data_IF_281828703803
#
_entry.id   IF_281828703803
#
_cell.length_a   1.000
_cell.length_b   1.000
_cell.length_c   1.000
_cell.angle_alpha   90.00
_cell.angle_beta   90.00
_cell.angle_gamma   90.00
#
_symmetry.space_group_name_H-M   'P 1'
#
loop_
_entity.id
_entity.type
_entity.pdbx_description
1 polymer ?
#
# COMPACT_ATOMS: atom_id res chain seq x y z
N UNK A 1 -32.53 0.99 -15.13
CA UNK A 1 -32.11 -0.19 -14.55
C UNK A 1 -30.37 0.24 -15.04
N UNK A 2 -29.32 1.04 -14.48
CA UNK A 2 -27.75 0.88 -15.28
C UNK A 2 -27.43 -0.71 -15.16
N UNK A 3 -26.87 -1.36 -15.85
CA UNK A 3 -26.24 -2.57 -15.11
C UNK A 3 -24.74 -1.91 -15.26
N UNK A 4 -24.52 -2.19 -14.00
CA UNK A 4 -22.72 -1.38 -13.69
C UNK A 4 -22.04 -2.13 -14.80
N UNK A 5 -21.81 -1.65 -16.11
CA UNK A 5 -21.00 -1.67 -16.83
C UNK A 5 -19.15 -2.05 -16.19
N UNK A 6 -19.06 -1.51 -14.58
CA UNK A 6 -17.89 -1.43 -14.73
C UNK A 6 -17.26 -2.66 -13.69
N UNK A 7 -17.67 -3.65 -13.50
CA UNK A 7 -17.19 -4.54 -12.86
C UNK A 7 -16.95 -5.31 -13.66
N UNK A 8 -17.31 -5.72 -15.19
CA UNK A 8 -16.87 -6.39 -15.89
C UNK A 8 -15.78 -6.11 -16.73
N UNK A 9 -15.67 -5.01 -16.92
CA UNK A 9 -14.38 -4.07 -17.50
C UNK A 9 -13.01 -5.12 -16.65
N UNK A 10 -13.01 -4.33 -15.02
CA UNK A 10 -12.83 -4.44 -14.08
C UNK A 10 -12.36 -6.32 -13.83
N UNK A 11 -12.70 -7.00 -13.98
CA UNK A 11 -12.84 -8.54 -13.92
C UNK A 11 -11.84 -8.79 -14.79
N UNK A 12 -11.88 -8.23 -16.25
CA UNK A 12 -10.89 -8.51 -17.07
C UNK A 12 -9.60 -8.35 -17.41
N UNK A 13 -9.24 -7.10 -16.62
CA UNK A 13 -8.12 -6.75 -16.27
C UNK A 13 -7.32 -7.57 -14.91
N UNK A 14 -8.34 -7.84 -14.05
CA UNK A 14 -7.81 -8.65 -12.70
C UNK A 14 -6.73 -9.69 -12.98
N UNK A 15 -8.03 -10.99 -14.01
CA UNK A 15 -7.41 -12.09 -14.05
C UNK A 15 -6.01 -12.20 -15.53
N UNK A 16 -6.40 -10.92 -16.05
CA UNK A 16 -5.34 -10.53 -16.24
C UNK A 16 -3.69 -10.14 -15.57
N UNK A 17 -4.28 -9.11 -14.84
CA UNK A 17 -2.98 -9.27 -13.61
C UNK A 17 -2.22 -10.14 -13.13
N UNK A 18 -3.50 -10.89 -12.54
CA UNK A 18 -3.07 -12.49 -11.83
C UNK A 18 -2.17 -13.66 -12.73
N UNK A 19 -2.58 -13.27 -13.95
CA UNK A 19 -1.54 -14.18 -15.02
C UNK A 19 -0.59 -14.04 -14.86
N UNK A 20 -0.31 -12.49 -14.82
CA UNK A 20 1.05 -11.56 -15.14
C UNK A 20 1.86 -11.97 -13.83
N UNK A 21 1.33 -12.41 -12.28
CA UNK A 21 2.25 -12.42 -11.06
C UNK A 21 2.36 -14.25 -11.27
N UNK A 22 1.60 -14.91 -11.86
CA UNK A 22 2.12 -16.67 -11.95
C UNK A 22 2.89 -16.87 -12.85
N UNK A 23 4.07 -16.78 -12.33
CA UNK A 23 5.40 -16.93 -13.12
C UNK A 23 5.45 -18.42 -13.24
N UNK A 24 5.06 -19.09 -12.85
CA UNK A 24 5.03 -21.07 -12.59
C UNK A 24 4.18 -21.30 -13.95
N UNK A 25 2.74 -20.40 -14.49
CA UNK A 25 1.92 -20.97 -15.68
C UNK A 25 1.11 -21.99 -14.53
N UNK A 26 1.17 -22.30 -13.14
CA UNK A 26 0.33 -23.71 -12.79
C UNK A 26 -1.06 -22.60 -12.12
N UNK A 27 -1.01 -21.65 -12.33
CA UNK A 27 -2.79 -21.00 -12.18
C UNK A 27 -2.53 -20.58 -10.43
N UNK A 28 -1.82 -20.61 -9.68
CA UNK A 28 -0.86 -20.02 -8.34
C UNK A 28 -0.11 -19.35 -8.68
N UNK A 29 -0.39 -17.96 -7.62
CA UNK A 29 0.85 -17.09 -7.43
C UNK A 29 1.70 -17.56 -5.90
N UNK A 30 2.26 -16.98 -5.75
CA UNK A 30 2.98 -16.70 -4.51
C UNK A 30 2.94 -15.97 -3.62
N UNK A 31 2.60 -16.69 -2.28
CA UNK A 31 2.08 -15.73 -1.04
C UNK A 31 2.76 -14.43 -0.99
N UNK A 32 3.96 -14.17 -1.10
CA UNK A 32 4.23 -12.74 -1.08
C UNK A 32 4.32 -11.98 -2.04
N UNK A 33 3.43 -12.11 -3.33
CA UNK A 33 3.28 -11.38 -4.23
C UNK A 33 1.50 -10.87 -4.40
N UNK A 34 1.24 -11.12 -3.41
CA UNK A 34 -0.11 -10.52 -2.95
C UNK A 34 -0.08 -9.00 -2.66
N UNK A 35 0.72 -8.77 -1.90
CA UNK A 35 0.61 -7.34 -1.95
C UNK A 35 0.41 -6.52 -3.32
N UNK A 36 1.56 -6.79 -4.10
CA UNK A 36 1.79 -6.51 -5.56
C UNK A 36 0.89 -6.39 -6.49
N UNK A 37 0.13 -7.78 -6.48
CA UNK A 37 -0.84 -8.52 -7.09
C UNK A 37 -2.13 -7.21 -6.66
N UNK A 38 -2.19 -7.05 -5.67
CA UNK A 38 -3.51 -6.18 -5.11
C UNK A 38 -3.35 -4.56 -5.52
N UNK A 39 -1.54 -4.23 -5.47
CA UNK A 39 -1.60 -2.76 -5.56
C UNK A 39 -1.29 -2.62 -7.77
N UNK A 40 -1.50 -3.93 -8.24
CA UNK A 40 -1.46 -4.04 -9.62
C UNK A 40 -3.04 -4.18 -10.21
N UNK A 41 -3.99 -4.25 -9.44
CA UNK A 41 -5.35 -3.87 -9.54
C UNK A 41 -6.01 -2.92 -8.93
N UNK A 42 -4.93 -2.00 -8.42
CA UNK A 42 -5.82 -0.50 -8.22
C UNK A 42 -5.63 -0.49 -6.52
N UNK A 43 -5.59 -1.01 -5.61
CA UNK A 43 -5.89 -1.53 -4.28
C UNK A 43 -5.12 -1.44 -3.63
N UNK A 44 -4.98 0.10 -2.20
CA UNK A 44 -3.77 0.19 -1.71
C UNK A 44 -4.17 -0.66 0.16
N UNK A 45 -3.50 -1.52 0.13
CA UNK A 45 -3.65 -2.50 1.16
C UNK A 45 -2.43 -1.90 2.05
N UNK A 46 -2.75 -1.61 3.76
CA UNK A 46 -1.60 -1.63 4.35
C UNK A 46 -0.54 -2.80 4.36
N UNK A 47 0.50 -2.81 5.25
CA UNK A 47 1.55 -3.78 5.01
C UNK A 47 1.07 -5.08 6.16
N UNK A 48 0.11 -4.44 7.28
CA UNK A 48 -0.42 -5.02 8.20
C UNK A 48 -1.65 -5.68 7.65
N UNK A 49 -2.53 -5.25 6.87
CA UNK A 49 -3.45 -5.75 6.32
C UNK A 49 -3.09 -7.00 5.14
N UNK A 50 -2.25 -6.50 4.36
CA UNK A 50 -1.22 -7.69 3.46
C UNK A 50 -0.85 -9.14 4.64
N UNK A 51 -0.39 -8.74 5.83
CA UNK A 51 -0.16 -9.93 6.59
C UNK A 51 -1.10 -10.35 7.07
N UNK A 52 -2.59 -10.10 7.34
CA UNK A 52 -3.71 -10.74 7.81
C UNK A 52 -4.15 -11.51 6.48
N UNK A 53 -4.24 -11.06 5.51
CA UNK A 53 -4.59 -11.95 4.31
C UNK A 53 -3.95 -12.87 3.70
N UNK A 54 -2.32 -12.72 3.47
CA UNK A 54 -1.47 -13.72 3.70
C UNK A 54 -1.58 -15.11 4.67
N UNK A 55 -2.08 -14.62 5.93
CA UNK A 55 -2.28 -15.75 6.88
C UNK A 55 -3.92 -16.21 6.92
N UNK A 56 -4.84 -15.16 6.11
CA UNK A 56 -5.92 -16.08 5.65
C UNK A 56 -5.85 -17.00 4.42
N UNK A 57 -4.96 -16.66 3.58
CA UNK A 57 -4.76 -17.55 2.17
C UNK A 57 -3.84 -19.11 2.52
N UNK A 58 -3.18 -18.63 3.64
CA UNK A 58 -2.10 -20.30 3.85
C UNK A 58 -0.91 -20.57 3.47
N UNK A 59 -1.09 -20.27 1.88
CA UNK A 59 -0.39 -20.52 1.18
C UNK A 59 -0.19 -19.60 -0.29
N UNK A 60 0.22 -20.31 -0.88
CA UNK A 60 0.27 -19.90 -2.79
C UNK A 60 -1.25 -19.90 -3.08
N UNK A 61 -2.00 -19.17 -3.51
CA UNK A 61 -3.33 -19.08 -3.90
C UNK A 61 -3.60 -18.92 -5.17
N UNK A 62 -4.99 -19.47 -5.55
CA UNK A 62 -5.26 -19.78 -6.65
C UNK A 62 -6.25 -18.19 -7.20
N UNK A 63 -6.60 -18.07 -7.79
CA UNK A 63 -7.36 -16.48 -9.12
C UNK A 63 -8.84 -16.86 -7.67
N UNK A 64 -9.56 -17.93 -7.53
CA UNK A 64 -10.78 -17.54 -6.96
C UNK A 64 -10.76 -17.40 -5.24
N UNK A 65 -9.45 -17.98 -4.84
CA UNK A 65 -9.06 -17.45 -3.35
C UNK A 65 -8.39 -15.54 -3.66
N UNK A 66 -7.57 -15.13 -4.72
CA UNK A 66 -7.72 -13.78 -4.41
C UNK A 66 -8.22 -13.01 -4.92
N UNK A 67 -9.78 -13.69 -5.96
CA UNK A 67 -10.96 -12.71 -6.00
C UNK A 67 -11.79 -12.72 -4.88
N UNK A 68 -12.08 -13.57 -3.37
CA UNK A 68 -12.69 -13.77 -2.44
C UNK A 68 -11.86 -12.46 -1.62
N UNK A 69 -10.39 -12.41 -1.93
CA UNK A 69 -9.24 -11.69 -1.16
C UNK A 69 -10.02 -10.11 -1.50
N UNK A 70 -10.01 -9.69 -3.12
CA UNK A 70 -10.36 -8.72 -3.66
C UNK A 70 -11.59 -8.14 -3.46
N UNK A 71 -12.97 -9.13 -3.19
CA UNK A 71 -14.48 -8.71 -3.37
C UNK A 71 -14.32 -8.93 -1.38
N UNK A 72 -13.43 -8.54 -0.48
CA UNK A 72 -13.79 -8.77 0.84
C UNK A 72 -15.01 -7.39 1.31
N UNK A 73 -15.96 -7.82 2.53
CA UNK A 73 -16.48 -7.42 2.98
C UNK A 73 -15.86 -5.90 3.59
N UNK A 74 -16.11 -4.72 3.20
CA UNK A 74 -15.20 -3.61 3.38
C UNK A 74 -14.42 -3.07 2.62
N UNK A 75 -13.88 -3.66 1.57
CA UNK A 75 -12.68 -3.14 0.38
C UNK A 75 -11.74 -2.82 1.08
N UNK A 76 -10.87 -2.38 -0.12
CA UNK A 76 -9.72 -1.74 0.52
C UNK A 76 -9.92 -0.47 0.85
N UNK A 77 -9.16 0.51 1.94
CA UNK A 77 -9.37 1.92 1.76
C UNK A 77 -9.18 2.43 0.68
N UNK A 78 -9.96 3.57 -0.20
CA UNK A 78 -9.56 4.54 -1.48
C UNK A 78 -8.01 5.09 -0.92
N UNK A 79 -7.38 5.68 -1.85
CA UNK A 79 -5.97 6.49 -1.34
C UNK A 79 -6.72 8.05 -0.34
N UNK A 80 -6.51 8.23 0.64
CA UNK A 80 -6.87 9.21 1.31
C UNK A 80 -6.09 10.35 0.51
N UNK A 81 -6.99 11.60 0.83
CA UNK A 81 -6.13 12.80 0.44
C UNK A 81 -4.89 12.89 1.24
N UNK A 82 -3.72 13.88 0.55
CA UNK A 82 -2.35 13.85 1.02
C UNK A 82 -2.46 14.78 2.55
N UNK A 83 -3.50 15.60 2.74
CA UNK A 83 -3.79 16.42 4.42
C UNK A 83 -4.12 15.15 5.20
N UNK A 84 -4.74 13.35 4.91
CA UNK A 84 -5.07 12.72 5.68
C UNK A 84 -4.44 12.27 6.38
N UNK A 85 -2.87 11.90 5.48
CA UNK A 85 -1.75 11.11 5.73
C UNK A 85 -0.82 12.20 6.79
N UNK A 86 -1.26 13.39 6.10
CA UNK A 86 0.09 14.30 6.83
C UNK A 86 -0.51 14.74 8.47
N UNK A 87 -1.84 14.37 8.44
CA UNK A 87 -2.00 14.89 9.80
C UNK A 87 -0.96 14.25 11.42
N UNK A 88 -0.69 12.53 11.27
CA UNK A 88 0.09 11.86 11.96
C UNK A 88 1.47 12.80 11.85
N UNK A 89 1.67 13.44 11.01
CA UNK A 89 3.23 14.22 11.25
C UNK A 89 2.83 15.60 11.82
N UNK A 90 1.88 16.22 11.35
CA UNK A 90 1.66 17.69 11.86
C UNK A 90 1.54 17.23 13.89
N UNK A 91 1.77 16.45 14.04
CA UNK A 91 1.60 16.25 15.67
C UNK A 91 3.12 16.76 16.24
N UNK A 92 3.89 16.17 15.32
CA UNK A 92 5.34 16.68 15.70
C UNK A 92 5.97 18.07 15.04
N UNK A 93 5.30 18.91 13.93
CA UNK A 93 5.49 19.87 13.18
C UNK A 93 4.80 20.67 13.76
N UNK A 94 4.76 21.33 15.04
CA UNK A 94 3.94 22.27 15.83
C UNK A 94 3.84 23.50 14.86
N UNK A 95 4.72 23.67 14.39
CA UNK A 95 4.75 25.34 13.42
C UNK A 95 4.19 25.26 11.91
N UNK A 96 3.85 23.96 11.62
CA UNK A 96 3.55 23.29 10.26
C UNK A 96 3.99 24.06 9.40
N UNK A 97 6.09 23.53 9.22
CA UNK A 97 6.38 24.13 8.46
C UNK A 97 6.71 22.96 6.95
N UNK A 98 6.08 21.75 6.91
CA UNK A 98 6.10 20.63 6.79
C UNK A 98 7.20 19.89 6.69
N UNK A 99 7.83 19.87 7.52
CA UNK A 99 9.10 19.29 8.07
C UNK A 99 9.24 18.98 9.35
N UNK A 100 9.52 17.55 9.81
CA UNK A 100 9.95 17.04 10.47
C UNK A 100 11.43 16.21 10.44
N UNK A 101 12.16 16.05 11.73
CA UNK A 101 13.26 14.94 11.89
C UNK A 101 13.24 13.91 11.58
N UNK A 102 14.36 13.61 10.61
CA UNK A 102 14.74 12.20 10.49
C UNK A 102 13.81 11.00 11.48
N UNK A 103 14.98 11.48 12.59
CA UNK A 103 14.59 10.60 13.67
C UNK A 103 12.50 10.30 14.12
N UNK A 104 12.19 11.52 14.30
CA UNK A 104 11.15 11.81 14.47
C UNK A 104 10.40 10.99 13.44
N UNK A 105 10.21 11.05 12.17
CA UNK A 105 9.94 10.20 11.01
C UNK A 105 10.01 8.25 10.96
N UNK A 106 11.25 7.93 11.50
CA UNK A 106 11.35 6.39 11.90
C UNK A 106 10.47 6.41 13.08
N UNK A 107 10.71 7.21 13.99
CA UNK A 107 9.93 6.85 15.06
C UNK A 107 8.18 6.77 14.79
N UNK A 108 7.61 7.56 13.58
CA UNK A 108 6.31 7.26 13.53
C UNK A 108 6.14 5.87 12.99
N UNK A 109 6.68 6.02 11.73
CA UNK A 109 7.11 4.41 10.76
C UNK A 109 6.97 3.37 11.93
N UNK A 110 7.94 3.50 12.43
CA UNK A 110 8.39 2.22 12.97
C UNK A 110 7.32 1.63 14.43
N UNK A 111 6.90 2.58 15.07
CA UNK A 111 5.81 2.54 16.41
C UNK A 111 4.80 2.75 16.56
N UNK A 112 4.20 4.27 15.71
CA UNK A 112 2.68 4.05 15.57
C UNK A 112 2.01 3.41 14.43
N UNK A 113 2.40 3.40 13.18
CA UNK A 113 2.04 2.61 12.08
C UNK A 113 2.17 1.34 12.16
N UNK A 114 1.96 0.69 10.34
CA UNK A 114 2.59 -0.09 10.64
C UNK A 114 4.12 -0.21 10.70
N UNK A 115 4.17 -1.36 11.56
CA UNK A 115 5.77 -1.09 11.71
C UNK A 115 6.74 -1.69 10.71
N UNK A 116 7.25 -0.44 9.77
CA UNK A 116 7.94 -0.46 9.02
C UNK A 116 9.42 -1.42 9.39
N UNK A 117 10.15 -2.19 8.81
CA UNK A 117 11.43 -2.43 9.08
C UNK A 117 12.05 -1.25 8.87
N UNK A 118 13.78 -1.05 8.98
CA UNK A 118 14.56 0.22 9.20
C UNK A 118 14.89 0.15 7.42
N UNK A 119 14.86 -0.83 7.13
CA UNK A 119 15.37 -1.15 5.30
C UNK A 119 14.07 -0.23 4.76
N UNK A 120 13.22 -1.12 5.03
CA UNK A 120 11.32 -0.02 4.40
C UNK A 120 11.53 1.27 5.03
N UNK A 121 12.02 1.89 6.03
CA UNK A 121 11.75 3.29 6.20
C UNK A 121 13.23 4.01 5.21
N UNK A 122 14.38 3.32 5.29
CA UNK A 122 15.71 3.94 4.28
C UNK A 122 14.98 3.95 2.99
N UNK A 123 13.86 3.07 2.20
CA UNK A 123 13.70 3.35 0.74
C UNK A 123 12.87 4.43 0.93
N UNK A 124 12.11 4.12 2.00
CA UNK A 124 11.02 5.54 1.85
C UNK A 124 11.65 6.81 2.06
N UNK A 125 12.59 6.70 2.46
CA UNK A 125 13.46 8.42 2.71
C UNK A 125 14.41 8.57 1.87
N UNK A 126 14.68 7.65 1.11
CA UNK A 126 15.46 8.03 -0.37
C UNK A 126 14.43 8.48 -1.61
N UNK A 127 13.13 8.61 -1.22
CA UNK A 127 12.37 9.26 -2.22
C UNK A 127 12.25 10.95 -2.31
N UNK A 128 13.14 11.41 -1.28
CA UNK A 128 12.92 12.94 -1.15
C UNK A 128 14.45 13.21 -0.50
N UNK A 129 14.75 14.60 -0.48
CA UNK A 129 15.95 14.93 -0.07
C UNK A 129 15.93 15.41 1.71
N UNK A 130 16.49 14.07 1.73
CA UNK A 130 17.08 14.25 3.74
C UNK A 130 18.45 14.81 4.32
N UNK A 131 18.91 15.71 2.92
CA UNK A 131 20.48 15.83 3.78
C UNK A 131 20.62 16.78 4.68
N UNK A 132 20.01 17.47 4.98
CA UNK A 132 19.95 18.30 6.23
C UNK A 132 19.11 17.80 7.57
N UNK A 133 18.99 16.37 7.37
CA UNK A 133 18.50 15.72 9.02
C UNK A 133 17.36 15.82 8.96
N UNK A 134 16.18 16.54 8.04
CA UNK A 134 14.54 16.74 8.39
C UNK A 134 14.36 16.09 7.02
N UNK A 135 12.64 15.68 6.79
CA UNK A 135 12.09 14.93 5.89
C UNK A 135 10.90 15.73 5.46
N UNK A 136 11.32 16.37 4.01
CA UNK A 136 9.40 17.44 3.78
C UNK A 136 8.34 16.16 3.67
N UNK A 137 7.55 15.78 4.76
CA UNK A 137 6.75 14.81 4.82
C UNK A 137 5.57 14.79 4.03
N UNK A 138 5.31 16.21 3.51
CA UNK A 138 4.20 16.53 2.46
C UNK A 138 4.46 16.74 1.19
N UNK A 139 5.82 16.66 0.59
CA UNK A 139 6.60 16.53 -0.97
C UNK A 139 6.26 14.93 -0.94
N UNK A 140 6.59 14.14 0.52
CA UNK A 140 7.09 12.55 0.56
C UNK A 140 5.72 12.11 0.28
N UNK A 141 4.67 12.35 1.20
CA UNK A 141 3.37 11.65 1.19
C UNK A 141 2.89 11.96 -0.67
N UNK A 142 3.02 13.07 -1.16
CA UNK A 142 2.65 13.74 -2.58
C UNK A 142 3.50 12.67 -3.44
N UNK A 143 4.55 12.97 -3.37
CA UNK A 143 5.45 11.39 -4.05
C UNK A 143 4.70 10.46 -4.58
N UNK A 144 4.29 9.65 -3.18
CA UNK A 144 4.19 7.92 -2.45
C UNK A 144 2.69 8.12 -3.50
N UNK A 145 2.05 9.05 -3.49
CA UNK A 145 0.56 8.83 -3.81
C UNK A 145 0.24 9.04 -5.11
N UNK A 146 1.45 9.86 -5.95
CA UNK A 146 1.51 10.15 -7.72
C UNK A 146 1.72 8.91 -7.66
N UNK A 147 2.19 7.85 -7.23
CA UNK A 147 2.99 6.70 -7.87
C UNK A 147 2.38 5.81 -7.95
#
# INVERSE_FOLDING_TARGET
MAYDNSQAQASTNYKEAFQLFDKRGNGRVALDQLGDLLRACGQNPTMGEIKELEKQAGGDFDFETFSKILNRPGGFRDPGDIDEYCRGFEVFDQNRTGFIAVGQFKYIMTQLGDHLDEDEVAQVLNTVDTSNGEVPYRELVATILAN
#
